data_IF_149236516536
#
_entry.id   IF_149236516536
#
_cell.length_a   1.000
_cell.length_b   1.000
_cell.length_c   1.000
_cell.angle_alpha   90.00
_cell.angle_beta   90.00
_cell.angle_gamma   90.00
#
_symmetry.space_group_name_H-M   'P 1'
#
loop_
_entity.id
_entity.type
_entity.pdbx_description
1 polymer ?
#
# COMPACT_ATOMS: atom_id res chain seq x y z
N UNK A 1 -34.17 -23.31 11.58
CA UNK A 1 -33.38 -22.05 12.04
C UNK A 1 -32.48 -21.61 12.56
N UNK A 2 -31.16 -21.91 11.68
CA UNK A 2 -29.57 -21.98 12.40
C UNK A 2 -29.37 -20.56 12.38
N UNK A 3 -28.09 -20.13 13.12
CA UNK A 3 -27.59 -19.14 13.64
C UNK A 3 -25.99 -19.10 11.83
N UNK A 4 -26.28 -18.84 11.16
CA UNK A 4 -25.50 -18.24 10.23
C UNK A 4 -24.53 -16.71 10.70
N UNK A 5 -22.95 -17.48 11.02
CA UNK A 5 -22.46 -16.47 11.61
C UNK A 5 -21.82 -15.72 10.47
N UNK A 6 -21.69 -14.31 10.70
CA UNK A 6 -21.66 -13.08 9.61
C UNK A 6 -20.46 -13.23 9.69
N UNK A 7 -20.31 -13.52 8.11
CA UNK A 7 -19.24 -12.73 7.27
C UNK A 7 -18.82 -11.46 8.04
N UNK A 8 -17.65 -10.92 8.41
CA UNK A 8 -17.44 -9.61 9.46
C UNK A 8 -18.08 -8.91 8.42
N UNK A 9 -18.52 -7.65 9.05
CA UNK A 9 -19.58 -6.41 8.61
C UNK A 9 -18.29 -5.61 7.55
N UNK A 10 -18.79 -5.23 6.25
CA UNK A 10 -17.99 -4.84 5.62
C UNK A 10 -16.90 -3.50 6.34
N UNK A 11 -17.98 -2.68 7.05
CA UNK A 11 -17.42 -1.17 8.00
C UNK A 11 -16.54 -2.09 8.87
N UNK A 12 -16.81 -3.15 9.74
CA UNK A 12 -15.38 -3.66 10.11
C UNK A 12 -14.35 -4.20 9.70
N UNK A 13 -14.58 -4.76 8.49
CA UNK A 13 -13.63 -5.31 7.32
C UNK A 13 -12.42 -4.35 6.82
N UNK A 14 -13.44 -3.05 6.62
CA UNK A 14 -12.68 -1.72 5.90
C UNK A 14 -11.90 -0.78 7.19
N UNK A 15 -12.90 -1.24 8.09
CA UNK A 15 -11.85 -0.19 9.88
C UNK A 15 -10.69 -1.20 9.82
N UNK A 16 -10.73 -2.11 10.08
CA UNK A 16 -9.80 -3.40 10.26
C UNK A 16 -8.26 -3.02 8.84
N UNK A 17 -8.96 -2.62 7.85
CA UNK A 17 -7.80 -2.32 6.87
C UNK A 17 -7.13 -1.17 7.10
N UNK A 18 -8.12 -0.12 7.70
CA UNK A 18 -7.26 1.06 7.99
C UNK A 18 -6.26 1.27 9.32
N UNK A 19 -6.10 0.54 10.43
CA UNK A 19 -5.49 0.14 10.96
C UNK A 19 -4.27 -0.77 10.94
N UNK A 20 -4.42 -1.79 10.17
CA UNK A 20 -3.50 -2.75 9.21
C UNK A 20 -2.44 -1.88 8.22
N UNK A 21 -3.18 -0.54 7.83
CA UNK A 21 -2.18 0.01 7.17
C UNK A 21 -1.44 1.31 7.32
N UNK A 22 -1.69 1.56 8.82
CA UNK A 22 -0.99 2.03 9.73
C UNK A 22 -0.03 1.25 10.60
N UNK A 23 -0.14 -0.05 10.65
CA UNK A 23 0.87 -0.48 11.48
C UNK A 23 2.04 -1.19 10.25
N UNK A 24 1.32 -1.07 8.58
CA UNK A 24 2.47 -1.45 7.62
C UNK A 24 3.64 -0.15 7.89
N UNK A 25 3.01 0.69 7.79
CA UNK A 25 3.61 2.46 7.61
C UNK A 25 4.66 2.25 8.88
N UNK A 26 3.71 2.09 9.94
CA UNK A 26 5.05 1.75 11.52
C UNK A 26 5.84 1.08 11.11
N UNK A 27 5.64 -0.57 10.64
CA UNK A 27 6.72 -1.64 10.98
C UNK A 27 7.68 -1.20 9.30
N UNK A 28 7.65 -0.38 8.76
CA UNK A 28 8.13 0.37 7.51
C UNK A 28 9.52 1.32 8.32
N UNK A 29 8.57 2.47 8.84
CA UNK A 29 9.69 3.74 9.41
C UNK A 29 10.32 2.53 10.37
N UNK A 30 9.62 1.36 11.37
CA UNK A 30 10.89 0.54 11.93
C UNK A 30 11.77 0.22 11.25
N UNK A 31 11.70 -0.23 10.44
CA UNK A 31 12.60 -1.27 9.29
C UNK A 31 12.27 -2.25 9.96
N UNK A 32 11.17 -2.98 10.15
CA UNK A 32 10.55 -4.17 10.26
C UNK A 32 9.53 -4.75 8.96
N UNK A 33 10.44 -4.87 7.89
CA UNK A 33 9.85 -4.96 6.39
C UNK A 33 9.04 -6.62 6.92
N UNK A 34 9.20 -7.45 7.46
CA UNK A 34 8.51 -8.85 7.67
C UNK A 34 7.46 -8.33 8.02
N UNK A 35 6.78 -7.61 9.15
CA UNK A 35 5.72 -6.96 9.75
C UNK A 35 4.94 -6.73 8.85
N UNK A 36 5.91 -5.61 8.06
CA UNK A 36 5.24 -4.94 6.79
C UNK A 36 4.62 -5.77 5.73
N UNK A 37 4.95 -6.28 5.43
CA UNK A 37 4.86 -7.45 4.40
C UNK A 37 3.37 -8.00 4.78
N UNK A 38 3.63 -8.62 5.99
CA UNK A 38 2.54 -9.05 6.74
C UNK A 38 1.06 -8.38 6.52
N UNK A 39 1.15 -7.12 7.16
CA UNK A 39 0.07 -5.72 7.69
C UNK A 39 -0.55 -5.88 6.08
N UNK A 40 1.06 -5.40 5.50
CA UNK A 40 -0.11 -5.26 3.79
C UNK A 40 -0.97 -5.75 3.43
N UNK A 41 -0.53 -7.41 3.05
CA UNK A 41 -1.13 -8.16 2.75
C UNK A 41 -2.35 -8.92 2.89
N UNK A 42 -2.07 -8.79 3.99
CA UNK A 42 -3.35 -9.19 5.03
C UNK A 42 -4.67 -8.23 4.95
N UNK A 43 -4.40 -7.06 5.32
CA UNK A 43 -5.09 -5.72 4.89
C UNK A 43 -5.44 -5.98 2.87
N UNK A 44 -4.54 -6.32 2.56
CA UNK A 44 -5.17 -6.16 1.09
C UNK A 44 -5.85 -6.66 0.15
N UNK A 45 -5.63 -8.26 1.24
CA UNK A 45 -6.62 -9.42 0.65
C UNK A 45 -8.18 -9.55 1.79
N UNK A 46 -8.29 -8.42 2.49
CA UNK A 46 -9.67 -8.22 3.36
C UNK A 46 -10.32 -6.56 2.28
N UNK A 47 -9.46 -5.80 2.27
CA UNK A 47 -10.12 -4.49 1.18
C UNK A 47 -10.32 -5.05 -0.23
N UNK A 48 -9.48 -6.05 -0.83
CA UNK A 48 -10.10 -6.41 -1.92
C UNK A 48 -11.63 -6.93 -2.12
N UNK A 49 -12.13 -7.23 -1.39
CA UNK A 49 -13.55 -7.97 -1.15
C UNK A 49 -14.49 -6.43 -1.17
N UNK A 50 -14.56 -5.00 -1.31
CA UNK A 50 -14.84 -3.68 -1.13
C UNK A 50 -14.37 -3.09 -1.66
N UNK A 51 -14.34 -3.33 -2.96
CA UNK A 51 -13.49 -1.82 -3.31
C UNK A 51 -14.27 -0.92 -3.71
N UNK A 52 -16.00 -0.88 -3.73
CA UNK A 52 -16.30 0.37 -3.46
C UNK A 52 -16.35 1.23 -2.70
N UNK A 53 -16.17 0.96 -1.51
CA UNK A 53 -15.67 1.33 0.11
C UNK A 53 -14.61 2.09 0.15
N UNK A 54 -14.88 3.49 0.47
CA UNK A 54 -13.84 4.56 0.79
C UNK A 54 -12.71 3.97 1.63
N UNK A 55 -12.95 3.75 2.89
CA UNK A 55 -11.66 3.29 3.64
C UNK A 55 -10.73 1.76 3.20
N UNK A 56 -11.64 0.81 2.42
CA UNK A 56 -10.95 -0.12 1.89
C UNK A 56 -9.86 0.36 0.97
N UNK A 57 -10.89 1.51 -0.06
CA UNK A 57 -9.73 1.80 -1.17
C UNK A 57 -8.67 2.68 -0.74
N UNK A 58 -8.88 3.37 0.07
CA UNK A 58 -7.50 4.71 0.82
C UNK A 58 -6.41 3.52 1.46
N UNK A 59 -7.31 2.44 2.03
CA UNK A 59 -6.07 1.62 2.30
C UNK A 59 -5.38 0.90 1.48
N UNK A 60 -5.81 0.15 0.33
CA UNK A 60 -5.69 -0.29 -0.61
C UNK A 60 -4.34 0.32 -1.07
N UNK A 61 -4.12 1.31 -1.24
CA UNK A 61 -3.25 2.68 -1.73
C UNK A 61 -2.13 2.51 -1.22
N UNK A 62 -2.24 2.59 0.65
CA UNK A 62 -1.38 2.63 1.17
C UNK A 62 -0.85 1.18 1.33
N UNK A 63 -1.32 0.17 1.14
CA UNK A 63 -0.76 -1.33 0.85
C UNK A 63 0.09 -1.44 -0.40
N UNK A 64 -0.36 -1.07 -1.28
CA UNK A 64 0.46 -0.93 -2.55
C UNK A 64 1.39 -0.51 -2.43
N UNK A 65 1.79 1.07 -2.43
CA UNK A 65 2.50 1.65 -1.45
C UNK A 65 3.84 1.16 -0.75
N UNK A 66 3.29 0.61 -0.11
CA UNK A 66 4.36 -0.11 0.94
C UNK A 66 4.79 -1.06 0.15
N UNK A 67 3.96 -2.26 -0.33
CA UNK A 67 5.04 -2.66 -0.95
C UNK A 67 5.98 -2.56 -1.93
N UNK A 68 5.69 -1.14 -3.18
CA UNK A 68 6.92 -0.18 -3.53
C UNK A 68 7.92 -0.16 -2.58
N UNK A 69 7.50 0.36 -1.02
CA UNK A 69 8.86 1.38 -0.54
C UNK A 69 9.82 -0.29 0.13
N UNK A 70 9.32 -1.46 0.12
CA UNK A 70 9.76 -2.65 0.80
C UNK A 70 10.45 -3.18 -0.54
N UNK A 71 9.93 -3.38 -1.70
CA UNK A 71 10.61 -3.39 -2.63
C UNK A 71 11.73 -2.35 -3.09
N UNK A 72 11.62 -1.34 -2.93
CA UNK A 72 12.84 -0.38 -3.01
C UNK A 72 13.93 -0.95 -1.87
N UNK A 73 13.44 -1.21 -0.98
CA UNK A 73 14.47 -1.40 0.28
C UNK A 73 15.60 -2.45 0.07
N UNK A 74 14.51 -3.46 -0.52
CA UNK A 74 14.82 -4.88 -1.28
C UNK A 74 16.59 -4.59 -2.25
N UNK A 75 16.53 -3.21 -2.84
CA UNK A 75 17.05 -2.94 -3.88
C UNK A 75 16.83 -3.46 -5.11
N UNK A 76 15.04 -3.77 -5.23
CA UNK A 76 14.19 -3.46 -6.33
C UNK A 76 13.49 -2.19 -7.01
N UNK A 77 14.28 -1.86 -7.38
CA UNK A 77 14.05 -0.08 -7.86
C UNK A 77 12.89 -0.33 -8.97
N UNK A 78 13.12 -1.36 -9.91
CA UNK A 78 12.22 -1.46 -10.90
C UNK A 78 11.32 -2.21 -11.03
N UNK A 79 10.45 -2.77 -9.67
CA UNK A 79 9.79 -3.57 -9.02
C UNK A 79 9.01 -2.48 -8.52
N UNK A 80 9.64 -1.71 -7.48
CA UNK A 80 8.99 -0.62 -6.62
C UNK A 80 8.30 0.18 -7.26
N UNK A 81 8.90 0.51 -8.53
CA UNK A 81 8.10 2.04 -9.81
C UNK A 81 6.92 1.12 -10.16
N UNK A 82 6.77 -0.16 -10.63
CA UNK A 82 5.46 -0.52 -10.90
C UNK A 82 4.47 -0.81 -9.63
N UNK A 83 4.94 -0.75 -8.67
CA UNK A 83 4.29 -0.36 -7.29
C UNK A 83 3.34 0.61 -6.67
N UNK A 84 4.48 1.59 -7.24
CA UNK A 84 4.33 3.46 -6.93
C UNK A 84 3.18 3.67 -8.14
N UNK A 85 3.61 3.54 -9.37
CA UNK A 85 2.83 3.56 -10.28
C UNK A 85 0.98 3.47 -9.97
N UNK A 86 1.36 1.91 -9.68
CA UNK A 86 -0.37 1.32 -9.53
C UNK A 86 -1.40 2.23 -8.47
N UNK A 87 -0.21 2.42 -7.07
CA UNK A 87 -0.32 3.34 -5.87
C UNK A 87 -0.86 4.89 -6.65
N UNK A 88 -0.23 5.07 -7.57
CA UNK A 88 -0.15 7.14 -8.20
C UNK A 88 -1.85 6.43 -8.52
N UNK A 89 -1.63 5.63 -9.66
CA UNK A 89 -3.42 5.31 -10.26
C UNK A 89 -4.92 5.08 -9.65
N UNK A 90 -4.32 4.29 -9.08
CA UNK A 90 -5.30 4.05 -7.77
C UNK A 90 -5.99 5.60 -6.97
N UNK A 91 -4.94 6.02 -6.61
CA UNK A 91 -5.16 7.83 -5.78
C UNK A 91 -5.83 8.58 -6.95
N UNK A 92 -5.52 8.66 -8.13
CA UNK A 92 -6.27 9.44 -9.06
C UNK A 92 -7.27 9.29 -9.59
N UNK A 93 -7.63 7.47 -9.54
CA UNK A 93 -8.91 7.21 -9.58
C UNK A 93 -9.62 7.88 -8.72
N UNK A 94 -9.60 7.73 -7.50
CA UNK A 94 -10.62 8.26 -6.27
C UNK A 94 -10.35 9.30 -5.95
N UNK A 95 -9.69 10.40 -6.20
CA UNK A 95 -9.66 11.72 -5.79
C UNK A 95 -8.84 11.79 -4.57
N UNK A 96 -7.67 11.32 -4.09
CA UNK A 96 -6.70 11.33 -3.15
C UNK A 96 -5.12 11.92 -3.01
N UNK A 97 -5.61 13.22 -3.26
CA UNK A 97 -4.07 13.69 -3.37
C UNK A 97 -3.31 13.37 -2.26
N UNK A 98 -3.32 13.37 -1.47
CA UNK A 98 -2.18 12.91 -0.28
C UNK A 98 -1.45 11.06 -1.30
N UNK A 99 -1.82 10.37 -1.21
CA UNK A 99 -1.41 9.29 -2.02
C UNK A 99 -0.75 9.49 -3.43
N UNK A 100 -1.50 10.31 -3.91
CA UNK A 100 -1.40 10.83 -5.69
C UNK A 100 0.27 11.86 -5.06
N UNK A 101 0.73 12.28 -3.95
CA UNK A 101 1.40 13.45 -3.89
C UNK A 101 2.58 12.15 -3.27
N UNK A 102 3.01 11.07 -2.43
CA UNK A 102 3.39 10.28 -2.05
C UNK A 102 3.99 9.61 -2.88
N UNK A 103 2.94 8.71 -3.29
CA UNK A 103 3.16 7.87 -4.95
C UNK A 103 4.48 8.52 -6.06
N UNK A 104 3.86 10.21 -6.25
CA UNK A 104 4.97 10.74 -7.52
C UNK A 104 6.37 10.88 -6.65
N UNK A 105 6.32 11.65 -5.67
CA UNK A 105 7.83 11.92 -4.59
C UNK A 105 8.46 10.71 -4.73
N UNK A 106 7.80 9.47 -4.70
CA UNK A 106 8.33 8.05 -4.38
C UNK A 106 8.95 7.61 -6.19
N UNK A 107 8.36 8.13 -7.31
CA UNK A 107 8.66 7.61 -8.39
C UNK A 107 9.89 8.69 -8.83
N UNK A 108 9.84 9.61 -8.46
CA UNK A 108 10.91 10.78 -8.64
C UNK A 108 12.15 9.98 -8.19
N UNK A 109 12.23 9.93 -6.45
CA UNK A 109 13.40 9.47 -5.86
C UNK A 109 13.75 7.83 -6.36
N UNK A 110 13.03 7.13 -7.33
CA UNK A 110 13.09 5.69 -7.62
C UNK A 110 13.79 5.62 -8.86
N UNK A 111 13.84 7.10 -9.75
CA UNK A 111 14.00 7.34 -11.14
C UNK A 111 15.46 8.11 -10.71
N UNK A 112 15.76 8.66 -9.85
CA UNK A 112 16.99 9.16 -10.09
C UNK A 112 18.57 8.49 -9.49
N UNK A 113 17.60 7.31 -8.40
CA UNK A 113 19.12 6.38 -8.02
C UNK A 113 19.32 5.89 -9.62
N UNK A 114 18.91 5.33 -10.45
CA UNK A 114 19.44 4.93 -11.42
C UNK A 114 20.98 5.89 -12.25
N UNK A 115 20.26 7.38 -12.12
CA UNK A 115 21.54 8.10 -12.58
C UNK A 115 22.63 8.14 -11.85
N UNK A 116 23.01 7.63 -10.89
CA UNK A 116 23.88 7.94 -9.91
C UNK A 116 25.27 6.27 -10.41
N UNK A 117 24.99 5.33 -10.63
CA UNK A 117 25.79 4.37 -11.35
C UNK A 117 26.68 4.84 -12.40
N UNK A 118 26.30 5.64 -13.25
CA UNK A 118 26.80 5.60 -14.30
C UNK A 118 27.66 7.06 -14.61
N UNK A 119 28.60 7.02 -13.83
CA UNK A 119 30.00 7.88 -13.90
C UNK A 119 31.16 7.71 -13.28
N UNK A 120 31.70 6.73 -13.48
CA UNK A 120 33.00 6.48 -12.96
C UNK A 120 33.62 5.44 -14.50
#
# INVERSE_FOLDING_TARGET
MGPKVKKGDEESVCRTSVVMSHLADISVKNNDYQSAKRWARTGDDMCSRFPGNQDCSRSHVSFVYANGFMLESENRPSEARVEYRKALELSKAMGFPEGEFQATNALARTSTEKSSIVTL
#
